data_IF_272087827748
#
_entry.id   IF_272087827748
#
_cell.length_a   1.000
_cell.length_b   1.000
_cell.length_c   1.000
_cell.angle_alpha   90.00
_cell.angle_beta   90.00
_cell.angle_gamma   90.00
#
_symmetry.space_group_name_H-M   'P 1'
#
loop_
_entity.id
_entity.type
_entity.pdbx_description
1 polymer ?
#
# COMPACT_ATOMS: atom_id res chain seq x y z
N UNK A 1 -19.39 -9.19 16.50
CA UNK A 1 -18.59 -9.49 15.83
C UNK A 1 -19.61 -10.87 14.44
N UNK A 2 -19.70 -10.47 13.71
CA UNK A 2 -20.50 -11.32 12.77
C UNK A 2 -19.47 -12.52 12.12
N UNK A 3 -19.67 -13.67 12.53
CA UNK A 3 -18.55 -14.42 12.24
C UNK A 3 -18.70 -15.09 10.69
N UNK A 4 -19.84 -14.74 9.94
CA UNK A 4 -19.06 -15.17 8.37
C UNK A 4 -18.29 -13.77 8.15
N UNK A 5 -18.62 -12.42 8.31
CA UNK A 5 -17.71 -11.42 7.90
C UNK A 5 -16.15 -11.10 8.96
N UNK A 6 -15.87 -12.22 9.18
CA UNK A 6 -14.81 -12.32 10.34
C UNK A 6 -13.59 -13.24 9.78
N UNK A 7 -14.24 -14.69 8.93
CA UNK A 7 -13.40 -15.86 8.78
C UNK A 7 -12.67 -15.20 7.88
N UNK A 8 -11.92 -16.58 7.14
CA UNK A 8 -10.80 -16.14 6.22
C UNK A 8 -10.76 -17.64 5.81
N UNK A 9 -10.84 -18.03 5.00
CA UNK A 9 -10.78 -19.38 4.57
C UNK A 9 -10.46 -19.90 2.57
N UNK A 10 -9.80 -20.91 2.80
CA UNK A 10 -9.31 -20.98 1.34
C UNK A 10 -10.62 -22.30 0.79
N UNK A 11 -11.45 -21.66 -0.84
CA UNK A 11 -11.93 -22.70 -0.74
C UNK A 11 -12.06 -22.66 -2.10
N UNK A 12 -12.32 -23.93 -3.10
CA UNK A 12 -12.43 -24.49 -4.25
C UNK A 12 -11.08 -23.16 -5.17
N UNK A 13 -10.07 -23.47 -4.71
CA UNK A 13 -8.77 -22.95 -5.08
C UNK A 13 -8.59 -21.27 -5.16
N UNK A 14 -10.01 -20.45 -4.12
CA UNK A 14 -9.94 -19.41 -3.96
C UNK A 14 -9.80 -18.90 -2.24
N UNK A 15 -9.26 -18.01 -1.73
CA UNK A 15 -9.09 -16.79 -0.75
C UNK A 15 -10.56 -16.30 -0.93
N UNK A 16 -11.09 -16.21 0.01
CA UNK A 16 -12.61 -15.91 0.60
C UNK A 16 -12.44 -15.47 2.35
N UNK A 17 -12.39 -13.85 2.03
CA UNK A 17 -11.77 -13.20 2.85
C UNK A 17 -13.05 -12.51 3.44
N UNK A 18 -13.60 -12.44 5.18
CA UNK A 18 -14.84 -11.73 5.41
C UNK A 18 -14.06 -10.19 5.47
N UNK A 19 -15.46 -9.06 5.48
CA UNK A 19 -15.15 -7.45 5.06
C UNK A 19 -14.63 -7.25 6.57
N UNK A 20 -14.87 -8.14 7.84
CA UNK A 20 -14.63 -7.52 8.91
C UNK A 20 -13.20 -8.08 9.44
N UNK A 21 -12.32 -8.57 8.55
CA UNK A 21 -11.04 -8.66 8.74
C UNK A 21 -10.22 -7.52 8.96
N UNK A 22 -9.29 -6.97 9.70
CA UNK A 22 -8.45 -5.95 10.16
C UNK A 22 -7.30 -5.97 8.75
N UNK A 23 -7.28 -5.07 8.62
CA UNK A 23 -6.07 -5.08 7.70
C UNK A 23 -5.09 -5.83 8.08
N UNK A 24 -4.39 -5.20 9.19
CA UNK A 24 -3.05 -6.17 9.91
C UNK A 24 -3.29 -7.44 9.48
N UNK A 25 -4.48 -8.06 9.64
CA UNK A 25 -4.74 -9.18 9.32
C UNK A 25 -4.69 -9.60 8.29
N UNK A 26 -5.48 -9.30 7.08
CA UNK A 26 -4.99 -9.55 6.21
C UNK A 26 -3.70 -9.23 5.11
N UNK A 27 -2.90 -8.23 5.90
CA UNK A 27 -1.72 -8.60 5.26
C UNK A 27 -0.81 -9.71 5.65
N UNK A 28 -0.98 -9.89 6.79
CA UNK A 28 -0.16 -10.87 7.16
C UNK A 28 -1.07 -13.00 6.55
N UNK A 29 -2.32 -12.79 6.07
CA UNK A 29 -3.11 -13.88 5.86
C UNK A 29 -2.47 -13.59 4.44
N UNK A 30 -2.48 -12.87 3.40
CA UNK A 30 -1.71 -12.42 1.86
C UNK A 30 -0.60 -12.77 1.79
N UNK A 31 0.30 -12.20 2.78
CA UNK A 31 1.98 -12.90 2.60
C UNK A 31 1.63 -14.54 3.15
N UNK A 32 1.62 -15.20 3.87
CA UNK A 32 1.31 -16.44 4.05
C UNK A 32 0.90 -17.06 2.54
N UNK A 33 -0.47 -17.11 2.22
CA UNK A 33 -1.09 -17.34 0.79
C UNK A 33 0.41 -17.16 -0.14
N UNK A 34 0.73 -15.99 -0.62
CA UNK A 34 1.81 -15.80 -1.35
C UNK A 34 3.05 -16.75 -1.57
N UNK A 35 3.38 -17.14 0.04
CA UNK A 35 4.29 -18.01 0.81
C UNK A 35 4.51 -19.75 0.25
N UNK A 36 2.94 -19.78 -0.15
CA UNK A 36 2.40 -21.22 0.78
C UNK A 36 1.34 -21.82 -0.34
N UNK A 37 0.67 -20.56 -1.60
CA UNK A 37 -0.15 -21.32 -2.44
C UNK A 37 0.20 -21.14 -3.59
N UNK A 38 -0.09 -22.39 -4.74
CA UNK A 38 0.36 -22.05 -5.29
C UNK A 38 -0.47 -20.98 -6.44
N UNK A 39 0.07 -19.94 -7.91
CA UNK A 39 -0.78 -18.85 -8.02
C UNK A 39 -1.10 -17.61 -7.17
N UNK A 40 -0.56 -17.50 -5.49
CA UNK A 40 -1.13 -16.72 -4.97
C UNK A 40 0.78 -15.97 -4.96
N UNK A 41 1.11 -15.78 -5.17
CA UNK A 41 2.85 -15.43 -5.24
C UNK A 41 2.11 -13.80 -5.29
N UNK A 42 1.47 -13.16 -6.41
CA UNK A 42 1.22 -11.98 -6.40
C UNK A 42 0.55 -11.13 -4.84
N UNK A 43 0.08 -12.02 -4.11
CA UNK A 43 -0.52 -11.31 -3.16
C UNK A 43 0.68 -10.37 -1.91
N UNK A 44 1.80 -11.34 -1.76
CA UNK A 44 2.75 -10.43 -1.32
C UNK A 44 3.63 -9.44 -1.49
N UNK A 45 3.55 -9.09 -2.85
CA UNK A 45 3.59 -7.63 -3.35
C UNK A 45 2.56 -6.65 -2.66
N UNK A 46 1.31 -7.20 -3.32
CA UNK A 46 0.43 -6.16 -2.62
C UNK A 46 0.36 -6.21 -1.32
N UNK A 47 0.89 -7.03 -0.17
CA UNK A 47 0.64 -7.42 0.85
C UNK A 47 1.86 -6.55 1.90
N UNK A 48 3.02 -6.78 0.85
CA UNK A 48 4.26 -5.45 1.28
C UNK A 48 3.82 -3.85 1.34
N UNK A 49 3.12 -3.14 0.01
CA UNK A 49 3.12 -2.25 0.20
C UNK A 49 2.20 -1.66 1.22
N UNK A 50 1.14 -3.05 1.52
CA UNK A 50 -0.19 -2.39 2.38
C UNK A 50 0.94 -2.27 3.31
N UNK A 51 1.83 -2.55 4.26
CA UNK A 51 2.46 -2.51 5.72
C UNK A 51 2.21 -0.94 5.81
N UNK A 52 2.70 -0.26 4.67
CA UNK A 52 2.91 1.43 4.69
C UNK A 52 1.65 1.60 5.03
N UNK A 53 0.41 1.47 4.91
CA UNK A 53 -0.89 1.95 5.05
C UNK A 53 -0.94 1.90 6.47
N UNK A 54 -1.39 3.43 7.05
CA UNK A 54 -1.28 4.15 8.66
C UNK A 54 -0.51 3.38 8.95
N UNK A 55 -0.49 3.64 10.57
CA UNK A 55 0.25 2.80 11.92
C UNK A 55 -0.76 1.29 11.85
N UNK A 56 0.45 0.93 12.85
CA UNK A 56 -0.13 -0.93 12.79
C UNK A 56 -1.77 -0.55 13.72
N UNK A 57 -1.80 0.71 14.91
CA UNK A 57 -3.06 1.15 15.47
C UNK A 57 -4.34 1.03 14.69
N UNK A 58 -3.79 1.84 13.44
CA UNK A 58 -5.28 2.15 12.86
C UNK A 58 -5.39 0.56 12.00
N UNK A 59 -4.62 -0.11 11.13
CA UNK A 59 -4.83 -1.58 10.63
C UNK A 59 -5.37 -2.38 11.72
N UNK A 60 -4.73 -2.26 12.94
CA UNK A 60 -5.98 -3.22 13.79
C UNK A 60 -7.28 -3.20 13.93
N UNK A 61 -7.54 -2.02 13.77
CA UNK A 61 -8.81 -1.05 14.46
C UNK A 61 -9.95 -1.44 12.81
N UNK A 62 -8.54 -0.93 12.12
CA UNK A 62 -9.87 -0.96 10.50
C UNK A 62 -9.96 -1.88 9.87
N UNK A 63 -11.09 -2.19 9.36
CA UNK A 63 -11.14 -3.27 8.25
C UNK A 63 -10.74 -3.30 6.98
N UNK A 64 -10.95 -3.90 6.01
CA UNK A 64 -10.24 -4.21 4.80
C UNK A 64 -12.25 -3.25 3.89
N UNK A 65 -13.13 -4.30 4.27
CA UNK A 65 -14.39 -4.08 3.94
C UNK A 65 -14.99 -2.36 4.42
N UNK A 66 -14.63 -2.04 5.25
CA UNK A 66 -14.89 -0.81 6.12
C UNK A 66 -14.17 0.11 5.12
N UNK A 67 -12.70 -0.08 4.67
CA UNK A 67 -11.47 0.77 3.85
C UNK A 67 -12.30 0.76 2.36
N UNK A 68 -13.10 -0.17 1.91
CA UNK A 68 -13.42 -0.39 0.73
C UNK A 68 -14.79 0.61 0.67
N UNK A 69 -15.59 0.95 1.67
CA UNK A 69 -16.99 1.16 1.87
C UNK A 69 -16.48 2.91 1.49
N UNK A 70 -15.19 2.96 2.54
CA UNK A 70 -15.26 4.12 2.21
C UNK A 70 -14.97 4.93 1.01
N UNK A 71 -14.04 4.24 0.26
CA UNK A 71 -13.60 4.23 -1.38
C UNK A 71 -15.20 4.46 -2.25
N UNK A 72 -16.22 3.74 -1.68
CA UNK A 72 -17.20 4.18 -2.60
C UNK A 72 -18.40 5.10 -2.17
N UNK A 73 -18.32 5.67 -0.99
CA UNK A 73 -18.86 6.64 -0.90
C UNK A 73 -18.24 7.74 -0.56
N UNK A 74 -16.73 7.68 -0.87
CA UNK A 74 -16.23 8.80 -1.14
C UNK A 74 -14.91 8.63 -2.23
N UNK A 75 -15.39 8.85 -3.49
CA UNK A 75 -14.63 8.72 -4.55
C UNK A 75 -13.14 9.53 -4.33
N UNK A 76 -13.28 10.32 -4.04
CA UNK A 76 -11.80 11.01 -3.83
C UNK A 76 -11.04 10.17 -2.56
N UNK A 77 -11.36 9.68 -1.53
CA UNK A 77 -10.05 8.48 -0.85
C UNK A 77 -9.47 8.38 -1.57
N UNK A 78 -7.87 7.88 -1.10
CA UNK A 78 -6.89 7.14 -1.68
C UNK A 78 -6.90 6.27 -0.92
N UNK A 79 -7.62 5.37 -2.04
CA UNK A 79 -7.31 4.06 -0.78
C UNK A 79 -5.93 3.19 -1.40
N UNK A 80 -5.03 2.60 -0.96
CA UNK A 80 -4.39 1.65 -1.34
C UNK A 80 -4.56 0.48 -1.15
N UNK A 81 -5.88 -0.02 -0.53
CA UNK A 81 -6.56 -1.10 -0.12
C UNK A 81 -7.39 -1.66 -1.43
N UNK A 82 -8.08 -0.60 -2.05
CA UNK A 82 -9.06 -0.79 -3.48
C UNK A 82 -7.99 -0.54 -4.50
N UNK A 83 -6.87 -0.30 -4.35
CA UNK A 83 -5.90 -0.10 -5.49
C UNK A 83 -5.39 -1.50 -5.86
N UNK A 84 -5.16 -2.03 -4.44
CA UNK A 84 -4.40 -3.51 -4.53
C UNK A 84 -5.51 -4.69 -5.17
N UNK A 85 -6.73 -4.52 -4.13
CA UNK A 85 -7.60 -5.48 -4.94
C UNK A 85 -8.26 -5.54 -6.36
N UNK A 86 -8.40 -4.46 -6.54
CA UNK A 86 -8.41 -3.71 -8.17
C UNK A 86 -7.14 -4.18 -8.64
N UNK A 87 -6.37 -4.82 -8.42
CA UNK A 87 -4.97 -5.43 -9.59
C UNK A 87 -5.14 -6.97 -9.18
N UNK A 88 -5.85 -7.01 -8.11
CA UNK A 88 -5.74 -8.74 -7.87
C UNK A 88 -6.75 -9.37 -8.27
N UNK A 89 -7.54 -8.53 -9.39
CA UNK A 89 -8.42 -9.24 -9.88
C UNK A 89 -9.73 -9.36 -8.84
N UNK A 90 -9.74 -8.92 -7.95
CA UNK A 90 -10.73 -9.32 -6.78
C UNK A 90 -12.36 -9.43 -6.85
N UNK A 91 -12.91 -9.98 -6.54
CA UNK A 91 -14.51 -10.02 -6.51
C UNK A 91 -15.11 -9.57 -5.23
N UNK A 92 -16.11 -8.58 -5.32
CA UNK A 92 -16.73 -8.35 -3.87
C UNK A 92 -17.98 -8.96 -3.81
N UNK A 93 -18.21 -9.86 -2.61
CA UNK A 93 -19.75 -9.81 -2.15
C UNK A 93 -20.26 -8.78 -1.87
N UNK A 94 -22.06 -8.43 -2.12
CA UNK A 94 -22.42 -7.74 -0.99
C UNK A 94 -23.90 -8.38 -0.87
N UNK A 95 -24.20 -7.93 0.21
CA UNK A 95 -25.52 -8.73 1.02
C UNK A 95 -27.02 -7.73 0.93
N UNK A 96 -27.78 -7.84 0.54
CA UNK A 96 -28.57 -7.35 0.36
C UNK A 96 -29.80 -7.17 1.96
N UNK A 97 -31.04 -6.78 2.05
CA UNK A 97 -31.84 -6.83 3.31
C UNK A 97 -32.92 -8.21 3.20
N UNK A 98 -32.96 -8.59 2.05
CA UNK A 98 -33.73 -9.46 1.71
C UNK A 98 -33.02 -11.12 0.87
N UNK A 99 -32.06 -11.06 1.95
CA UNK A 99 -30.61 -12.11 1.79
C UNK A 99 -30.40 -12.20 0.08
N UNK A 100 -30.75 -11.00 -0.67
CA UNK A 100 -29.97 -11.14 -1.95
C UNK A 100 -28.17 -11.16 -2.29
N UNK A 101 -27.63 -11.37 -2.87
CA UNK A 101 -25.99 -11.70 -2.97
C UNK A 101 -26.09 -11.25 -4.49
N UNK A 102 -25.09 -10.40 -4.85
CA UNK A 102 -24.62 -9.58 -5.72
C UNK A 102 -23.35 -9.68 -5.76
N UNK A 103 -22.44 -10.14 -6.89
CA UNK A 103 -21.37 -9.92 -7.05
C UNK A 103 -20.42 -8.81 -8.21
N UNK A 104 -19.32 -8.17 -7.67
CA UNK A 104 -18.75 -7.13 -8.52
C UNK A 104 -17.49 -7.14 -8.29
N UNK A 105 -16.76 -6.58 -9.85
CA UNK A 105 -15.71 -6.47 -9.65
C UNK A 105 -15.38 -4.94 -8.82
N UNK A 106 -14.09 -4.24 -8.82
CA UNK A 106 -14.22 -3.06 -7.57
C UNK A 106 -14.35 -1.92 -9.08
N UNK A 107 -14.47 -1.59 -10.17
CA UNK A 107 -15.06 -0.71 -10.66
C UNK A 107 -16.41 -0.66 -10.71
N UNK A 108 -17.34 -1.81 -11.18
CA UNK A 108 -18.64 -1.44 -10.43
C UNK A 108 -19.08 -1.67 -9.39
N UNK A 109 -18.39 -2.20 -8.46
CA UNK A 109 -18.52 -1.45 -6.84
C UNK A 109 -18.69 -0.27 -7.02
N UNK A 110 -17.97 0.41 -7.70
CA UNK A 110 -17.77 2.09 -7.20
C UNK A 110 -19.34 2.38 -7.58
N UNK A 111 -19.71 2.00 -8.36
CA UNK A 111 -21.17 2.57 -9.27
C UNK A 111 -22.60 1.79 -8.25
N UNK A 112 -22.36 1.52 -7.43
CA UNK A 112 -23.11 0.67 -6.73
C UNK A 112 -23.61 1.52 -5.22
N UNK A 113 -24.58 2.09 -5.10
CA UNK A 113 -25.32 2.94 -4.26
C UNK A 113 -25.71 1.84 -3.13
N UNK A 114 -25.12 1.57 -2.04
CA UNK A 114 -24.56 0.65 -1.02
C UNK A 114 -26.01 1.32 -0.08
N UNK A 115 -25.64 2.60 0.34
CA UNK A 115 -26.72 2.79 1.21
C UNK A 115 -27.80 3.11 0.94
N UNK A 116 -28.11 3.62 -0.51
CA UNK A 116 -29.91 3.66 -0.84
C UNK A 116 -30.09 2.21 -1.01
N UNK A 117 -29.56 1.43 -1.73
CA UNK A 117 -29.85 -0.28 -1.76
C UNK A 117 -29.72 -0.70 -0.51
N UNK A 118 -29.43 -0.40 0.43
CA UNK A 118 -29.33 -0.75 1.88
C UNK A 118 -28.39 -2.69 1.67
N UNK A 119 -27.34 -1.84 0.76
CA UNK A 119 -26.25 -3.20 0.59
C UNK A 119 -25.15 -3.12 1.53
N UNK A 120 -24.69 -4.49 2.27
CA UNK A 120 -23.23 -4.81 3.00
C UNK A 120 -22.24 -5.30 2.58
N UNK A 121 -21.25 -5.11 2.53
CA UNK A 121 -20.12 -5.70 2.10
C UNK A 121 -19.66 -6.40 2.99
N UNK A 122 -19.92 -8.07 2.15
CA UNK A 122 -19.86 -9.45 2.42
C UNK A 122 -18.52 -10.05 3.15
N UNK A 123 -18.04 -10.04 1.70
CA UNK A 123 -16.75 -10.99 1.31
C UNK A 123 -16.03 -10.53 0.52
N UNK A 124 -14.69 -10.87 -0.05
CA UNK A 124 -13.81 -10.82 -1.14
C UNK A 124 -13.27 -12.14 -1.51
N UNK A 125 -13.02 -12.30 -2.61
CA UNK A 125 -12.66 -13.42 -3.69
C UNK A 125 -11.46 -13.09 -4.02
N UNK A 126 -10.07 -13.62 -3.61
CA UNK A 126 -9.12 -14.05 -4.66
C UNK A 126 -8.80 -15.18 -5.35
N UNK A 127 -8.28 -15.03 -6.24
CA UNK A 127 -8.04 -16.57 -7.40
C UNK A 127 -5.97 -16.38 -7.74
N UNK A 128 -6.39 -17.62 -7.84
CA UNK A 128 -5.02 -18.01 -8.45
C UNK A 128 -4.76 -17.07 -9.99
N UNK A 129 -3.19 -16.25 -9.83
CA UNK A 129 -2.79 -15.96 -11.41
C UNK A 129 -1.82 -16.27 -11.27
N UNK A 130 -1.88 -16.40 -13.34
CA UNK A 130 -1.11 -17.95 -13.88
C UNK A 130 0.91 -17.04 -13.92
N UNK A 131 1.18 -18.00 -13.64
CA UNK A 131 2.86 -18.06 -13.27
C UNK A 131 3.26 -16.67 -13.75
N UNK A 132 3.01 -16.42 -15.49
CA UNK A 132 3.48 -15.24 -16.32
C UNK A 132 2.92 -14.06 -16.23
N UNK A 133 1.86 -13.82 -14.89
CA UNK A 133 1.58 -12.26 -14.47
C UNK A 133 2.32 -12.29 -13.22
N UNK A 134 2.54 -10.85 -13.77
CA UNK A 134 3.11 -9.81 -12.89
C UNK A 134 2.23 -8.76 -11.89
N UNK A 135 2.41 -8.93 -10.88
CA UNK A 135 1.59 -8.13 -10.23
C UNK A 135 2.51 -7.20 -9.54
N UNK A 136 2.64 -5.73 -9.21
CA UNK A 136 3.41 -4.80 -8.74
C UNK A 136 2.70 -3.60 -8.14
N UNK A 137 2.75 -3.19 -6.84
CA UNK A 137 2.25 -2.26 -6.59
C UNK A 137 3.14 -1.36 -5.98
N UNK A 138 2.70 0.01 -5.79
CA UNK A 138 3.43 1.14 -5.38
C UNK A 138 2.66 2.39 -4.68
N UNK A 139 3.22 2.74 -3.39
CA UNK A 139 2.53 3.96 -2.92
C UNK A 139 3.93 5.05 -2.47
N UNK A 140 3.22 6.11 -3.19
CA UNK A 140 4.75 7.07 -3.26
C UNK A 140 3.99 8.44 -2.24
N UNK A 141 4.75 7.98 -0.97
CA UNK A 141 4.12 9.23 0.46
C UNK A 141 5.16 10.47 0.02
N UNK A 142 4.71 11.54 0.55
CA UNK A 142 5.88 12.17 0.52
C UNK A 142 6.84 12.59 1.99
N UNK A 143 6.34 11.52 3.01
CA UNK A 143 7.13 10.71 4.01
C UNK A 143 7.23 9.54 3.73
N UNK A 144 8.00 8.92 4.43
CA UNK A 144 7.74 7.27 4.63
C UNK A 144 7.05 6.30 5.41
N UNK A 145 6.08 6.76 6.14
CA UNK A 145 4.98 6.36 7.12
C UNK A 145 3.72 7.29 7.58
N UNK A 146 2.85 6.91 7.61
CA UNK A 146 1.62 7.84 8.52
C UNK A 146 1.28 8.78 7.44
N UNK A 147 1.60 8.74 6.01
CA UNK A 147 0.91 10.10 5.24
C UNK A 147 -0.21 8.83 3.93
N UNK A 148 -1.06 9.94 3.42
CA UNK A 148 -1.63 9.95 2.17
C UNK A 148 -0.30 9.52 1.15
N UNK A 149 -0.64 8.77 -0.17
CA UNK A 149 0.55 9.17 -1.50
C UNK A 149 0.00 9.88 -2.00
N UNK A 150 1.02 10.53 -2.55
CA UNK A 150 1.04 11.69 -3.63
C UNK A 150 0.36 10.83 -5.19
N UNK A 151 0.80 9.68 -5.40
CA UNK A 151 1.00 8.90 -6.08
C UNK A 151 0.54 7.30 -5.71
N UNK A 152 -0.56 6.60 -5.57
CA UNK A 152 -0.32 5.13 -5.02
C UNK A 152 -0.29 4.43 -7.16
N UNK A 153 0.02 3.04 -7.29
CA UNK A 153 -0.08 2.35 -8.13
C UNK A 153 -0.52 1.21 -8.37
N UNK A 154 -1.28 0.41 -8.99
CA UNK A 154 -0.98 -1.18 -9.23
C UNK A 154 -0.86 -1.45 -10.72
N UNK A 155 0.04 -2.06 -10.99
CA UNK A 155 0.03 -3.10 -11.99
C UNK A 155 -0.10 -4.82 -12.22
N UNK A 156 -0.76 -5.18 -13.35
CA UNK A 156 -0.94 -6.29 -13.32
C UNK A 156 -0.73 -6.55 -15.09
N UNK A 157 0.34 -7.44 -15.23
CA UNK A 157 0.72 -8.00 -16.63
C UNK A 157 0.66 -9.50 -17.03
N UNK A 158 -0.18 -10.16 -17.69
CA UNK A 158 0.28 -11.17 -18.09
C UNK A 158 1.34 -11.57 -19.33
N UNK A 159 2.94 -11.75 -19.13
CA UNK A 159 3.88 -11.65 -20.12
C UNK A 159 4.63 -13.01 -20.05
N UNK A 160 4.48 -12.86 -21.93
CA UNK A 160 5.28 -13.97 -22.15
C UNK A 160 6.95 -13.72 -22.74
N UNK A 161 7.97 -14.70 -21.59
CA UNK A 161 8.95 -14.06 -21.38
C UNK A 161 9.76 -14.73 -22.42
N UNK A 162 9.17 -15.45 -23.25
CA UNK A 162 9.82 -16.36 -24.24
C UNK A 162 9.80 -15.58 -25.57
N UNK A 163 8.98 -14.75 -25.41
CA UNK A 163 8.65 -13.92 -26.91
C UNK A 163 8.92 -12.51 -26.64
N UNK A 164 9.69 -12.01 -26.35
CA UNK A 164 9.99 -10.26 -25.66
C UNK A 164 9.08 -9.97 -24.88
N UNK A 165 9.02 -10.57 -24.28
CA UNK A 165 8.70 -10.40 -22.75
C UNK A 165 6.95 -9.67 -23.44
N UNK A 166 6.21 -10.31 -24.25
CA UNK A 166 5.21 -9.59 -24.92
C UNK A 166 4.42 -9.85 -24.20
N UNK A 167 3.30 -8.46 -23.89
CA UNK A 167 2.13 -8.36 -23.13
C UNK A 167 0.59 -9.35 -24.25
N UNK A 168 0.30 -10.63 -23.22
CA UNK A 168 -0.82 -11.28 -23.75
C UNK A 168 -1.77 -11.49 -23.23
N UNK A 169 -2.22 -11.25 -21.93
CA UNK A 169 -3.30 -10.70 -21.44
C UNK A 169 -4.34 -9.14 -21.70
N UNK A 170 -4.91 -9.24 -20.81
CA UNK A 170 -5.51 -7.78 -20.62
C UNK A 170 -4.86 -6.72 -19.62
N UNK A 171 -3.70 -5.90 -19.03
CA UNK A 171 -3.20 -5.93 -18.72
C UNK A 171 -4.09 -4.54 -17.73
N UNK A 172 -3.86 -4.90 -16.30
CA UNK A 172 -4.27 -3.42 -15.49
C UNK A 172 -3.66 -2.80 -15.08
N UNK A 173 -3.44 -1.13 -15.25
CA UNK A 173 -2.55 0.07 -14.81
C UNK A 173 -3.10 1.16 -14.14
N UNK A 174 -3.64 0.94 -13.01
CA UNK A 174 -4.33 1.93 -12.49
C UNK A 174 -3.38 2.56 -11.46
N UNK A 175 -4.45 3.70 -10.83
CA UNK A 175 -3.57 5.04 -9.81
C UNK A 175 -4.74 5.25 -9.55
N UNK A 176 -4.15 5.73 -7.88
CA UNK A 176 -4.87 6.67 -7.06
C UNK A 176 -3.86 8.09 -7.28
N UNK A 177 -4.79 9.25 -6.44
CA UNK A 177 -3.97 10.46 -6.50
C UNK A 177 -3.45 11.27 -7.82
N UNK A 178 -4.44 10.72 -8.72
CA UNK A 178 -4.45 12.04 -10.15
C UNK A 178 -5.52 12.39 -9.67
N UNK A 179 -7.09 12.32 -9.98
CA UNK A 179 -8.15 12.89 -9.66
C UNK A 179 -9.26 12.14 -8.86
N UNK A 180 -10.34 12.39 -8.71
CA UNK A 180 -11.66 11.52 -7.79
C UNK A 180 -11.99 10.06 -9.17
N UNK A 181 -12.24 10.56 -10.03
CA UNK A 181 -12.79 9.70 -11.16
C UNK A 181 -11.55 8.90 -12.08
N UNK A 182 -10.45 9.22 -11.36
CA UNK A 182 -9.39 8.19 -12.34
C UNK A 182 -9.04 7.11 -11.42
N UNK A 183 -9.10 5.77 -12.73
CA UNK A 183 -9.22 4.45 -11.73
C UNK A 183 -8.29 3.41 -12.52
N UNK A 184 -8.05 3.72 -13.83
CA UNK A 184 -7.45 3.37 -14.97
C UNK A 184 -7.02 3.93 -15.99
N UNK A 185 -5.72 3.17 -16.25
CA UNK A 185 -5.45 3.66 -17.76
C UNK A 185 -5.77 2.88 -18.95
N UNK A 186 -7.25 3.13 -19.03
CA UNK A 186 -7.47 1.94 -20.54
C UNK A 186 -7.16 2.37 -21.59
N UNK A 187 -7.11 3.68 -22.32
CA UNK A 187 -6.13 3.64 -23.12
C UNK A 187 -4.41 3.26 -23.57
N UNK A 188 -3.98 3.35 -21.76
CA UNK A 188 -2.67 2.79 -22.18
C UNK A 188 -2.70 1.08 -21.94
N UNK A 189 -3.70 0.71 -20.82
CA UNK A 189 -3.41 -0.64 -21.07
C UNK A 189 -3.85 -1.38 -22.54
N UNK A 190 -4.98 -0.84 -23.44
CA UNK A 190 -5.38 -1.13 -24.72
C UNK A 190 -3.76 -0.89 -25.60
N UNK A 191 -2.55 0.25 -25.47
CA UNK A 191 -1.73 0.52 -26.26
C UNK A 191 -0.47 -0.65 -25.89
N UNK A 192 -0.77 -1.37 -24.40
CA UNK A 192 0.32 -2.19 -24.34
C UNK A 192 -0.14 -3.42 -24.61
N UNK A 193 -1.48 -3.64 -24.98
CA UNK A 193 -1.56 -5.03 -25.67
C UNK A 193 -1.39 -5.94 -26.40
N UNK A 194 -0.50 -7.00 -26.28
CA UNK A 194 0.12 -7.73 -27.43
C UNK A 194 1.56 -6.89 -28.01
N UNK A 195 1.89 -5.78 -27.04
CA UNK A 195 3.49 -4.75 -27.23
C UNK A 195 4.72 -6.02 -26.58
N UNK A 196 5.48 -6.06 -27.35
CA UNK A 196 6.63 -6.49 -26.78
C UNK A 196 7.50 -5.13 -25.76
N UNK A 197 7.54 -5.98 -24.73
CA UNK A 197 8.25 -4.45 -23.51
C UNK A 197 9.78 -4.32 -23.60
N UNK A 198 9.93 -5.26 -24.55
CA UNK A 198 11.57 -4.66 -25.01
C UNK A 198 11.45 -3.91 -26.41
N UNK A 199 10.52 -3.80 -26.84
CA UNK A 199 10.62 -2.40 -27.97
C UNK A 199 10.36 -1.15 -27.50
N UNK A 200 11.98 -0.15 -27.24
CA UNK A 200 11.94 1.02 -26.61
C UNK A 200 10.78 2.03 -27.15
N UNK A 201 11.15 1.90 -28.63
CA UNK A 201 10.11 2.72 -29.82
C UNK A 201 8.06 2.77 -29.12
N UNK A 202 7.79 1.47 -28.85
CA UNK A 202 6.56 1.26 -28.65
C UNK A 202 6.25 1.30 -27.20
N UNK A 203 7.07 0.98 -26.35
CA UNK A 203 7.14 1.27 -24.99
C UNK A 203 7.19 3.02 -24.96
N UNK A 204 7.91 4.01 -25.57
CA UNK A 204 7.56 5.37 -25.09
C UNK A 204 6.27 5.81 -25.60
N UNK A 205 5.62 5.10 -27.08
CA UNK A 205 4.67 5.63 -27.22
C UNK A 205 3.67 5.11 -26.17
N UNK A 206 3.67 4.19 -25.29
CA UNK A 206 2.70 3.84 -24.34
C UNK A 206 2.98 4.55 -23.07
N UNK A 207 3.93 5.15 -22.82
CA UNK A 207 4.09 6.14 -21.96
C UNK A 207 3.79 7.71 -22.41
N UNK A 208 3.74 7.69 -23.77
CA UNK A 208 3.02 9.45 -24.23
C UNK A 208 1.49 8.99 -23.55
N UNK A 209 0.98 7.74 -24.32
CA UNK A 209 -0.61 7.88 -23.94
C UNK A 209 -0.71 7.94 -22.82
N UNK A 210 -0.10 7.51 -22.19
CA UNK A 210 0.06 7.33 -20.37
C UNK A 210 -0.37 9.07 -19.75
N UNK A 211 0.79 9.98 -20.47
CA UNK A 211 0.61 11.25 -19.91
C UNK A 211 -0.33 11.97 -20.67
N UNK A 212 -0.95 11.32 -21.80
CA UNK A 212 -1.87 12.50 -22.50
C UNK A 212 -3.66 11.67 -21.54
N UNK A 213 -3.09 10.62 -21.21
CA UNK A 213 -4.47 10.38 -20.61
C UNK A 213 -4.73 10.67 -19.23
N UNK A 214 -3.50 10.76 -18.14
CA UNK A 214 -3.53 10.71 -16.85
C UNK A 214 -3.28 12.29 -16.63
N UNK A 215 -5.14 12.84 -16.15
CA UNK A 215 -5.31 14.35 -15.89
C UNK A 215 -5.48 14.57 -14.59
N UNK A 216 -4.49 14.98 -13.55
CA UNK A 216 -4.32 15.59 -12.29
C UNK A 216 -5.63 16.93 -11.97
N UNK A 217 -5.99 16.76 -10.85
CA UNK A 217 -6.46 17.79 -10.36
C UNK A 217 -5.69 19.10 -10.07
N UNK A 218 -5.86 20.18 -9.69
CA UNK A 218 -5.24 21.04 -9.53
C UNK A 218 -5.20 21.53 -7.94
N UNK A 219 -4.91 20.66 -6.86
CA UNK A 219 -5.28 21.48 -5.33
C UNK A 219 -3.78 21.66 -5.00
N UNK A 220 -3.87 22.81 -4.46
CA UNK A 220 -2.53 23.32 -3.74
C UNK A 220 -2.08 22.74 -2.08
N UNK A 221 -3.08 21.89 -2.16
CA UNK A 221 -1.96 20.58 -0.85
C UNK A 221 -1.72 19.75 -1.72
N UNK A 222 -1.57 19.06 -2.52
CA UNK A 222 -0.84 18.11 -3.34
C UNK A 222 0.10 18.30 -4.42
N UNK A 223 0.78 17.67 -4.83
CA UNK A 223 1.62 17.69 -5.63
C UNK A 223 1.68 18.22 -7.27
N UNK A 224 2.71 18.91 -8.00
CA UNK A 224 1.94 19.27 -8.65
C UNK A 224 1.46 18.36 -9.99
N UNK A 225 0.58 19.15 -10.84
CA UNK A 225 -0.31 18.02 -11.96
C UNK A 225 1.20 17.52 -12.73
N UNK A 226 2.19 18.54 -13.21
CA UNK A 226 3.30 17.96 -13.99
C UNK A 226 4.05 16.13 -13.64
N UNK A 227 4.32 16.72 -11.93
CA UNK A 227 4.72 15.77 -11.02
C UNK A 227 4.31 14.56 -11.17
N UNK A 228 2.73 14.51 -11.25
CA UNK A 228 1.97 13.22 -11.04
C UNK A 228 1.88 12.73 -12.14
N UNK A 229 1.78 13.29 -13.15
CA UNK A 229 1.68 12.73 -14.87
C UNK A 229 3.42 11.92 -14.84
N UNK A 230 4.54 12.69 -14.63
CA UNK A 230 5.59 12.21 -14.70
C UNK A 230 5.60 11.11 -13.69
N UNK A 231 5.49 11.25 -12.53
CA UNK A 231 5.07 9.86 -11.49
C UNK A 231 4.67 8.64 -11.93
N UNK A 232 3.38 8.81 -12.68
CA UNK A 232 2.99 7.66 -13.09
C UNK A 232 3.58 7.13 -14.31
N UNK A 233 4.32 7.88 -15.51
CA UNK A 233 4.87 7.58 -16.53
C UNK A 233 6.81 6.31 -15.56
N UNK A 234 6.84 7.22 -14.96
CA UNK A 234 8.13 6.51 -13.98
C UNK A 234 7.52 5.28 -13.12
N UNK A 235 6.97 5.29 -12.62
CA UNK A 235 6.18 3.84 -11.90
C UNK A 235 5.65 2.68 -12.80
N UNK A 236 5.25 3.05 -14.10
CA UNK A 236 4.68 2.20 -15.23
C UNK A 236 6.44 1.90 -15.72
N UNK A 237 7.41 2.75 -15.91
CA UNK A 237 8.58 2.21 -16.47
C UNK A 237 9.73 1.45 -15.53
N UNK A 238 9.41 2.12 -14.05
CA UNK A 238 10.41 1.12 -13.37
C UNK A 238 9.31 -0.34 -13.49
N UNK A 239 8.20 -0.55 -13.48
CA UNK A 239 7.18 -1.85 -13.31
C UNK A 239 8.16 -2.94 -14.53
N UNK A 240 8.26 -2.16 -15.96
CA UNK A 240 8.07 -2.45 -16.92
C UNK A 240 9.71 -2.82 -16.95
N UNK A 241 10.86 -2.24 -16.37
CA UNK A 241 12.38 -2.71 -15.97
C UNK A 241 12.06 -3.72 -15.23
N UNK A 242 11.35 -4.02 -14.05
CA UNK A 242 11.26 -5.24 -12.78
C UNK A 242 10.97 -6.37 -13.77
N UNK A 243 10.03 -6.00 -14.99
CA UNK A 243 9.80 -7.47 -15.81
C UNK A 243 10.54 -8.26 -16.87
N UNK A 244 11.48 -6.86 -17.69
CA UNK A 244 11.98 -7.54 -18.44
C UNK A 244 13.76 -7.54 -17.86
N UNK A 245 14.00 -7.64 -16.62
CA UNK A 245 15.10 -7.86 -16.00
C UNK A 245 16.79 -7.28 -16.67
N UNK A 246 17.44 -8.28 -16.77
CA UNK A 246 19.12 -8.20 -17.02
C UNK A 246 18.97 -8.07 -18.94
N UNK A 247 17.18 -7.80 -19.69
CA UNK A 247 17.61 -7.70 -20.77
C UNK A 247 17.54 -5.92 -21.11
N UNK A 248 17.16 -5.55 -20.23
CA UNK A 248 17.59 -3.75 -20.29
C UNK A 248 18.67 -3.48 -19.89
N UNK A 249 19.69 -3.02 -20.80
CA UNK A 249 20.85 -1.72 -20.63
C UNK A 249 21.04 -1.99 -19.20
N UNK A 250 22.36 -2.09 -18.52
CA UNK A 250 22.90 -1.91 -17.32
C UNK A 250 23.08 -0.91 -16.32
N UNK A 251 22.69 0.15 -16.87
CA UNK A 251 22.89 1.61 -16.79
C UNK A 251 21.51 1.77 -16.38
N UNK A 252 20.12 0.90 -16.67
CA UNK A 252 19.28 1.38 -16.20
C UNK A 252 17.86 -0.07 -14.67
N UNK A 253 18.75 -0.62 -14.51
CA UNK A 253 18.80 -2.39 -14.23
C UNK A 253 18.40 -1.92 -12.31
N UNK A 254 18.94 -0.48 -11.99
CA UNK A 254 18.72 0.60 -11.09
C UNK A 254 17.76 0.95 -10.60
N UNK A 255 16.97 1.14 -11.64
CA UNK A 255 15.71 1.77 -12.21
C UNK A 255 14.51 0.64 -11.54
N UNK A 256 14.94 -0.34 -11.60
CA UNK A 256 13.51 -1.47 -11.52
C UNK A 256 13.82 -1.37 -9.26
N UNK A 257 14.33 -1.50 -9.04
CA UNK A 257 14.22 -1.78 -7.86
C UNK A 257 14.15 -0.61 -6.61
N UNK A 258 13.43 -0.84 -5.64
CA UNK A 258 13.35 -0.41 -4.19
C UNK A 258 13.98 0.19 -3.56
N UNK A 259 14.01 1.65 -3.47
CA UNK A 259 15.19 2.22 -2.31
C UNK A 259 14.85 1.90 -1.11
N UNK A 260 16.11 0.69 -0.40
CA UNK A 260 15.37 0.57 1.02
C UNK A 260 16.55 1.07 1.93
N UNK A 261 15.43 1.81 2.91
CA UNK A 261 16.38 2.45 4.28
C UNK A 261 16.64 1.69 5.20
N UNK A 262 18.54 1.59 5.61
CA UNK A 262 18.65 0.70 6.61
C UNK A 262 18.42 1.24 7.80
N UNK A 263 18.57 0.13 8.64
CA UNK A 263 17.99 0.52 10.62
C UNK A 263 19.20 1.95 10.83
N UNK A 264 18.71 2.70 11.31
CA UNK A 264 19.52 4.15 11.67
C UNK A 264 20.22 3.47 12.89
N UNK A 265 21.70 4.29 12.82
CA UNK A 265 22.95 3.70 13.64
C UNK A 265 23.30 5.13 14.39
N UNK A 266 23.86 4.96 15.56
CA UNK A 266 24.23 6.66 16.07
C UNK A 266 25.89 6.12 16.62
N UNK A 267 26.68 7.39 16.72
CA UNK A 267 27.70 7.04 17.63
C UNK A 267 28.02 8.62 18.65
N UNK A 268 27.84 8.26 19.61
CA UNK A 268 28.15 9.53 20.46
C UNK A 268 29.85 9.74 21.32
N UNK A 269 30.59 11.14 21.44
CA UNK A 269 31.86 10.44 21.67
C UNK A 269 31.74 12.16 22.68
N UNK A 270 31.89 12.27 23.89
CA UNK A 270 32.34 13.34 24.33
C UNK A 270 33.28 13.11 25.87
N UNK A 271 34.28 13.79 26.25
CA UNK A 271 35.01 13.50 27.56
C UNK A 271 33.91 13.26 28.64
N UNK A 272 34.88 12.35 29.37
CA UNK A 272 34.17 12.30 30.29
C UNK A 272 35.32 12.81 31.77
N UNK A 273 35.69 13.82 32.60
CA UNK A 273 36.15 14.17 33.68
C UNK A 273 35.27 13.99 35.00
N UNK A 274 35.71 13.10 35.57
CA UNK A 274 35.36 12.03 36.90
C UNK A 274 35.32 12.81 37.68
N UNK A 275 36.93 14.11 38.06
CA UNK A 275 36.72 15.13 39.08
C UNK A 275 35.80 16.00 39.50
N UNK A 276 34.73 16.15 38.42
CA UNK A 276 33.52 16.85 38.65
C UNK A 276 32.38 16.35 38.97
N UNK A 277 32.15 14.88 38.79
CA UNK A 277 31.24 14.70 39.36
C UNK A 277 30.60 14.83 40.36
N UNK A 278 28.92 14.58 40.45
CA UNK A 278 27.97 14.67 39.37
C UNK A 278 27.77 15.60 38.36
N UNK A 279 28.69 16.50 38.04
CA UNK A 279 28.25 17.77 37.33
C UNK A 279 28.29 17.78 35.83
N UNK A 280 29.67 16.86 35.71
CA UNK A 280 29.80 16.38 34.05
C UNK A 280 29.39 14.71 33.90
N UNK A 281 28.76 13.91 34.93
CA UNK A 281 28.35 12.86 34.95
C UNK A 281 27.24 12.68 33.77
N UNK A 282 27.28 11.58 32.73
CA UNK A 282 26.02 11.39 31.70
C UNK A 282 25.18 10.91 32.97
N UNK A 283 24.51 11.20 33.32
CA UNK A 283 22.91 10.78 33.95
C UNK A 283 21.95 10.12 33.33
N UNK A 284 21.23 9.01 33.85
CA UNK A 284 19.75 8.91 33.28
C UNK A 284 18.90 10.55 34.00
N UNK A 285 17.87 11.40 32.51
CA UNK A 285 17.02 11.63 33.34
C UNK A 285 16.44 11.06 34.52
N UNK A 286 16.16 11.73 35.77
CA UNK A 286 16.01 11.45 36.83
C UNK A 286 13.91 10.74 36.56
N UNK A 287 13.32 11.75 35.71
CA UNK A 287 12.05 11.48 35.28
C UNK A 287 11.52 10.01 34.35
N UNK A 288 12.81 9.59 33.62
CA UNK A 288 12.82 8.65 32.70
C UNK A 288 12.14 7.51 33.36
N UNK A 289 11.89 6.97 34.39
CA UNK A 289 11.43 6.01 34.79
C UNK A 289 9.78 5.71 34.32
N UNK A 290 9.46 6.86 35.28
CA UNK A 290 8.13 7.61 35.56
C UNK A 290 7.56 7.85 34.19
N UNK A 291 8.17 8.27 33.34
CA UNK A 291 8.04 9.03 31.76
C UNK A 291 7.42 7.89 31.06
N UNK A 292 8.63 6.85 31.47
CA UNK A 292 8.43 5.64 30.78
C UNK A 292 7.46 4.36 31.21
N UNK A 293 6.80 4.44 32.49
CA UNK A 293 6.23 3.57 32.96
C UNK A 293 4.32 4.33 33.17
N UNK A 294 4.57 5.71 32.79
CA UNK A 294 3.16 6.67 32.32
C UNK A 294 3.09 6.57 34.32
N UNK A 295 3.51 6.52 35.22
CA UNK A 295 3.50 6.74 36.35
C UNK A 295 2.39 7.69 36.49
N UNK A 296 1.84 8.47 37.76
CA UNK A 296 1.18 9.58 38.16
C UNK A 296 1.88 10.77 38.72
N UNK A 297 1.83 11.90 37.84
CA UNK A 297 2.23 13.53 37.92
C UNK A 297 3.18 13.28 39.74
N UNK A 298 2.08 12.91 40.84
CA UNK A 298 2.19 12.81 42.07
C UNK A 298 3.76 12.38 42.90
N UNK A 299 3.90 11.48 41.35
CA UNK A 299 5.34 10.86 41.94
C UNK A 299 6.17 11.69 41.64
N UNK A 300 6.53 11.89 40.64
CA UNK A 300 7.40 12.44 39.89
C UNK A 300 7.60 14.61 40.31
N UNK A 301 6.26 14.63 41.46
CA UNK A 301 6.71 15.54 42.45
C UNK A 301 7.34 15.95 43.81
N UNK A 302 7.15 14.18 44.20
CA UNK A 302 7.69 13.72 45.21
C UNK A 302 9.18 13.14 44.85
N UNK A 303 9.52 13.22 43.57
CA UNK A 303 10.95 13.01 43.13
C UNK A 303 11.48 14.34 43.12
N UNK A 304 10.75 15.68 42.69
CA UNK A 304 11.63 16.79 42.13
C UNK A 304 11.89 16.71 44.41
N UNK A 305 11.08 16.87 44.88
CA UNK A 305 11.24 17.89 46.46
C UNK A 305 12.47 17.12 46.69
N UNK A 306 12.68 16.02 46.78
CA UNK A 306 14.18 14.55 47.16
C UNK A 306 15.10 15.46 46.33
N UNK A 307 15.20 16.21 44.97
CA UNK A 307 16.45 16.94 44.34
C UNK A 307 16.69 17.82 44.91
N UNK A 308 15.50 19.03 45.45
CA UNK A 308 15.91 20.14 46.26
C UNK A 308 16.38 19.95 47.89
N UNK A 309 15.85 19.06 48.17
CA UNK A 309 16.72 18.40 49.43
C UNK A 309 18.05 18.35 49.51
N UNK A 310 18.27 17.57 48.82
CA UNK A 310 19.97 17.45 48.37
C UNK A 310 21.00 17.87 47.55
N UNK A 311 20.25 19.25 47.35
CA UNK A 311 20.78 20.64 46.97
C UNK A 311 21.13 21.13 48.05
N UNK A 312 20.66 21.35 49.11
CA UNK A 312 20.88 21.90 50.62
C UNK A 312 22.09 21.22 51.68
N UNK A 313 23.09 20.63 51.35
CA UNK A 313 24.03 20.16 51.25
C UNK A 313 25.59 20.24 50.90
#
# INVERSE_FOLDING_TARGET
>A
MIPDMSRSVIANDSMVIGADVSITRLISELSEAGDSLSGFAYLKNIAETWKAVASTSVRNMGSWGGNIAAKVLHPEFPSDIFLGLLVAGAVITTGGPDGSLEKYNLEELLEVDLVGRRRVILDVVLTPASEDTVVRTFKIPPRPSNTHAQVNAGFRLQVDATNAHTVTGSPIIAYGGVNPSFVRAKATEEALKGMSLEDEVALQGALEVLAGEVIPDNNPEDASPEYRVALTQNLLYKTILGIIGDVAASTFTSGATNIIRPNSSAKQTFDQNTDVWPLAEPVMKLEAPIQCSAEPQEKLEALHSVVVSKKQI
#
